data_IF_131275710498
#
_entry.id   IF_131275710498
#
_cell.length_a   1.000
_cell.length_b   1.000
_cell.length_c   1.000
_cell.angle_alpha   90.00
_cell.angle_beta   90.00
_cell.angle_gamma   90.00
#
_symmetry.space_group_name_H-M   'P 1'
#
loop_
_entity.id
_entity.type
_entity.pdbx_description
1 polymer ?
#
# COMPACT_ATOMS: atom_id res chain seq x y z
N UNK A 1 -7.45 -6.21 6.97
CA UNK A 1 -6.09 -6.66 7.05
C UNK A 1 -5.84 -7.79 8.40
N UNK A 2 -5.28 -7.98 8.16
CA UNK A 2 -4.83 -9.46 9.18
C UNK A 2 -6.02 -10.27 9.24
N UNK A 3 -6.95 -10.00 8.28
CA UNK A 3 -8.77 -11.06 8.41
C UNK A 3 -9.47 -10.15 9.43
N UNK A 4 -9.50 -8.82 9.74
CA UNK A 4 -10.24 -7.89 10.38
C UNK A 4 -10.83 -6.80 8.87
N UNK A 5 -11.66 -6.53 8.71
CA UNK A 5 -12.46 -5.68 8.33
C UNK A 5 -11.32 -4.18 8.53
N UNK A 6 -11.28 -3.35 7.94
CA UNK A 6 -10.57 -2.27 7.79
C UNK A 6 -11.03 -0.87 6.99
N UNK A 7 -12.06 -0.17 7.54
CA UNK A 7 -12.69 0.90 6.65
C UNK A 7 -12.17 2.00 6.27
N UNK A 8 -11.16 2.42 7.24
CA UNK A 8 -10.02 3.90 7.81
C UNK A 8 -9.10 3.88 6.51
N UNK A 9 -9.27 4.85 5.99
CA UNK A 9 -8.36 5.00 4.87
C UNK A 9 -6.92 5.36 5.33
N UNK A 10 -6.86 6.21 6.52
CA UNK A 10 -5.58 6.90 7.31
C UNK A 10 -4.96 5.55 8.49
N UNK A 11 -5.80 3.95 7.92
CA UNK A 11 -5.01 3.38 8.82
C UNK A 11 -3.40 3.15 8.56
N UNK A 12 -2.35 2.49 9.66
CA UNK A 12 -1.10 2.49 9.05
C UNK A 12 -0.84 1.15 9.30
N UNK A 13 -0.66 0.66 8.17
CA UNK A 13 0.34 -0.85 7.99
C UNK A 13 1.24 -0.70 8.52
N UNK A 14 2.03 -2.37 9.25
CA UNK A 14 3.19 -1.88 9.98
C UNK A 14 3.84 -3.52 9.28
N UNK A 15 5.09 -3.65 9.48
CA UNK A 15 5.85 -4.61 8.44
C UNK A 15 5.18 -5.98 9.10
N UNK A 16 4.91 -7.18 8.17
CA UNK A 16 4.18 -8.24 7.96
C UNK A 16 3.00 -8.42 8.28
N UNK A 17 1.88 -6.97 7.73
CA UNK A 17 0.76 -6.83 7.65
C UNK A 17 -0.32 -7.45 6.21
N UNK A 18 -0.81 -8.19 6.45
CA UNK A 18 -1.16 -8.77 5.40
C UNK A 18 -2.64 -7.99 4.73
N UNK A 19 -3.00 -8.08 3.65
CA UNK A 19 -3.60 -7.02 3.32
C UNK A 19 -4.83 -7.54 2.28
N UNK A 20 -5.70 -8.06 2.65
CA UNK A 20 -6.75 -8.94 1.53
C UNK A 20 -7.94 -8.37 1.55
N UNK A 21 -8.10 -7.95 -0.05
CA UNK A 21 -9.13 -7.64 -0.13
C UNK A 21 -10.62 -8.96 0.06
N UNK A 22 -11.58 -8.24 0.59
CA UNK A 22 -12.93 -9.11 1.07
C UNK A 22 -13.55 -9.73 -0.62
N UNK A 23 -13.80 -10.96 -0.57
CA UNK A 23 -15.04 -11.94 -1.65
C UNK A 23 -15.79 -10.88 -2.43
N UNK A 24 -16.46 -10.06 -1.75
CA UNK A 24 -17.54 -9.34 -2.41
C UNK A 24 -16.66 -8.51 -3.27
N UNK A 25 -15.93 -7.48 -2.68
CA UNK A 25 -15.10 -6.75 -3.66
C UNK A 25 -14.22 -7.32 -4.65
N UNK A 26 -13.33 -8.74 -4.71
CA UNK A 26 -12.69 -9.25 -6.15
C UNK A 26 -13.95 -9.73 -6.93
N UNK A 27 -15.05 -8.95 -7.58
CA UNK A 27 -15.95 -9.29 -8.36
C UNK A 27 -15.83 -8.07 -9.01
N UNK A 28 -15.31 -6.71 -8.29
CA UNK A 28 -15.83 -5.75 -8.79
C UNK A 28 -14.75 -5.54 -10.49
N UNK A 29 -15.31 -4.76 -11.07
CA UNK A 29 -14.32 -4.73 -12.25
C UNK A 29 -13.28 -3.60 -11.90
N UNK A 30 -13.18 -3.02 -11.10
CA UNK A 30 -12.16 -2.37 -10.66
C UNK A 30 -10.84 -3.17 -10.12
N UNK A 31 -11.15 -3.84 -9.16
CA UNK A 31 -10.24 -5.41 -9.06
C UNK A 31 -9.62 -5.97 -10.04
N UNK A 32 -10.84 -6.68 -11.32
CA UNK A 32 -10.36 -7.24 -12.63
C UNK A 32 -9.27 -6.34 -12.61
N UNK A 33 -9.75 -5.26 -13.23
CA UNK A 33 -8.76 -4.25 -14.11
C UNK A 33 -7.19 -4.02 -13.61
N UNK A 34 -7.42 -3.86 -12.11
CA UNK A 34 -6.07 -4.04 -11.52
C UNK A 34 -4.76 -5.10 -11.38
N UNK A 35 -5.69 -6.38 -11.57
CA UNK A 35 -5.29 -7.29 -11.68
C UNK A 35 -4.52 -8.30 -13.12
N UNK A 36 -5.53 -7.81 -14.10
CA UNK A 36 -5.41 -7.71 -15.77
C UNK A 36 -3.76 -6.34 -15.81
N UNK A 37 -3.40 -5.72 -14.99
CA UNK A 37 -2.69 -4.43 -15.50
C UNK A 37 -1.75 -4.39 -14.18
N UNK A 38 -0.90 -5.19 -13.29
CA UNK A 38 -0.26 -4.81 -12.12
C UNK A 38 0.58 -4.02 -12.26
N UNK A 39 0.70 -2.73 -11.24
CA UNK A 39 1.86 -1.58 -11.50
C UNK A 39 2.64 -2.08 -10.74
N UNK A 40 3.78 -1.72 -11.20
CA UNK A 40 5.33 -1.69 -10.69
C UNK A 40 5.16 -1.58 -9.36
N UNK A 41 5.39 -2.31 -7.91
CA UNK A 41 5.80 -2.18 -6.94
C UNK A 41 6.79 -1.86 -6.32
N UNK A 42 6.98 -1.23 -5.40
CA UNK A 42 7.91 -0.53 -4.50
C UNK A 42 8.32 -1.91 -3.69
N UNK A 43 9.56 -2.03 -3.31
CA UNK A 43 10.54 -2.98 -2.72
C UNK A 43 9.68 -3.82 -1.48
N UNK A 44 9.23 -2.98 -0.71
CA UNK A 44 8.62 -3.03 0.52
C UNK A 44 6.98 -3.53 0.55
N UNK A 45 6.68 -3.86 -0.54
CA UNK A 45 5.70 -4.19 -0.98
C UNK A 45 5.53 -5.73 -1.84
N UNK A 46 5.09 -6.97 -1.68
CA UNK A 46 4.68 -7.63 -2.33
C UNK A 46 3.19 -7.90 -1.98
N UNK A 47 2.63 -8.24 -3.48
CA UNK A 47 1.52 -8.47 -4.02
C UNK A 47 1.11 -10.11 -4.36
N UNK A 48 0.47 -10.70 -4.05
CA UNK A 48 -0.24 -12.23 -5.03
C UNK A 48 -1.55 -11.13 -5.80
N UNK A 49 -1.67 -11.03 -7.21
CA UNK A 49 -2.60 -11.10 -7.90
C UNK A 49 -3.95 -12.18 -7.48
N UNK A 50 -3.15 -13.37 -7.61
CA UNK A 50 -4.16 -14.45 -7.94
C UNK A 50 -5.24 -14.40 -6.39
N UNK A 51 -4.41 -14.44 -5.24
CA UNK A 51 -5.15 -14.30 -4.18
C UNK A 51 -5.82 -12.80 -3.80
N UNK A 52 -5.58 -12.01 -4.42
CA UNK A 52 -5.93 -10.08 -4.25
C UNK A 52 -5.42 -9.96 -2.65
N UNK A 53 -4.06 -10.39 -2.26
CA UNK A 53 -3.37 -9.99 -0.76
C UNK A 53 -2.18 -9.51 -1.46
N UNK A 54 -1.50 -8.93 -0.43
CA UNK A 54 -0.25 -7.86 -0.56
C UNK A 54 -0.27 -7.58 0.94
N UNK A 55 1.60 -8.09 1.41
CA UNK A 55 2.05 -8.10 2.07
C UNK A 55 3.22 -6.86 2.34
N UNK A 56 3.19 -6.41 3.46
CA UNK A 56 4.22 -5.39 3.85
C UNK A 56 5.38 -6.18 4.44
N UNK A 57 6.18 -5.84 3.60
CA UNK A 57 7.72 -7.12 3.60
C UNK A 57 8.61 -6.10 4.81
N UNK A 58 8.78 -4.67 4.17
CA UNK A 58 9.61 -3.87 4.95
C UNK A 58 8.82 -2.58 5.23
N UNK A 59 9.80 -1.61 6.08
CA UNK A 59 9.30 -0.40 6.22
C UNK A 59 9.92 0.38 4.95
N UNK A 60 8.95 1.47 4.81
CA UNK A 60 9.58 2.21 3.31
C UNK A 60 10.99 2.99 3.26
N UNK A 61 12.00 2.98 2.47
CA UNK A 61 13.41 3.23 2.70
C UNK A 61 13.09 4.33 1.78
N UNK A 62 13.34 5.61 2.10
CA UNK A 62 13.51 6.96 1.09
C UNK A 62 13.52 7.19 -0.29
N UNK A 63 14.79 6.17 -0.65
CA UNK A 63 15.01 5.93 -2.18
C UNK A 63 13.70 4.83 -2.63
N UNK A 64 12.82 4.31 -1.91
CA UNK A 64 11.36 3.69 -2.95
C UNK A 64 10.35 4.76 -2.68
N UNK A 65 10.94 5.61 -2.19
CA UNK A 65 9.73 6.83 -2.26
C UNK A 65 9.66 8.09 -3.57
N UNK A 66 8.97 7.98 -4.55
CA UNK A 66 8.97 8.36 -5.95
C UNK A 66 8.69 9.66 -5.69
N UNK A 67 8.30 9.94 -4.89
CA UNK A 67 7.47 11.29 -4.62
C UNK A 67 8.59 12.41 -4.60
N UNK A 68 8.60 13.53 -5.78
CA UNK A 68 9.64 14.72 -5.72
C UNK A 68 8.85 15.88 -4.53
N UNK A 69 9.17 15.12 -3.05
CA UNK A 69 9.00 16.56 -2.32
C UNK A 69 9.94 16.55 -1.26
N UNK A 70 10.61 18.13 -1.11
CA UNK A 70 11.54 18.44 -0.23
C UNK A 70 11.36 18.48 1.00
N UNK A 71 11.53 17.60 2.05
CA UNK A 71 10.84 17.18 3.12
C UNK A 71 11.98 18.35 4.06
N UNK A 72 13.02 18.92 3.33
CA UNK A 72 13.73 19.56 4.15
C UNK A 72 13.03 21.39 4.12
N UNK A 73 12.08 21.66 3.37
CA UNK A 73 10.73 22.99 3.50
C UNK A 73 10.03 22.39 3.89
N UNK A 74 9.65 21.39 4.37
CA UNK A 74 8.18 21.21 5.26
C UNK A 74 8.76 21.25 6.94
N UNK A 75 9.82 20.63 7.08
CA UNK A 75 10.68 20.88 8.50
C UNK A 75 10.89 21.93 9.21
N UNK A 76 11.57 23.06 7.61
CA UNK A 76 11.93 24.79 8.19
C UNK A 76 10.58 24.89 8.12
N UNK A 77 9.32 24.88 7.52
CA UNK A 77 8.27 25.35 7.68
C UNK A 77 7.49 25.12 8.96
N UNK A 78 7.41 24.21 9.57
CA UNK A 78 7.39 23.73 10.59
C UNK A 78 8.05 24.14 12.41
N UNK A 79 9.22 24.93 11.99
CA UNK A 79 10.41 25.12 12.85
C UNK A 79 10.06 26.80 13.08
N UNK A 80 8.96 27.37 12.73
CA UNK A 80 8.95 28.58 13.02
C UNK A 80 7.87 28.49 13.86
#
# INVERSE_FOLDING_TARGET
VNGKKVDIASFKVSVNDVITVCEKSRGSERFKMFAENPKALPKWLEANVENFEGKVVAEPAREDIDVPVNETLIVELYSK
#
